data_IF_953670387069
#
_entry.id   IF_953670387069
#
_cell.length_a   1.000
_cell.length_b   1.000
_cell.length_c   1.000
_cell.angle_alpha   90.00
_cell.angle_beta   90.00
_cell.angle_gamma   90.00
#
_symmetry.space_group_name_H-M   'P 1'
#
loop_
_entity.id
_entity.type
_entity.pdbx_description
1 polymer ?
#
# COMPACT_ATOMS: atom_id res chain seq x y z
N UNK A 1 -4.20 -17.27 -1.49
CA UNK A 1 -4.97 -15.73 -0.64
C UNK A 1 -6.59 -15.23 -1.77
N UNK A 2 -7.31 -14.78 -1.64
CA UNK A 2 -7.77 -14.39 -2.30
C UNK A 2 -7.33 -12.99 -2.88
N UNK A 3 -7.61 -12.33 -4.30
CA UNK A 3 -7.62 -11.00 -4.66
C UNK A 3 -8.29 -9.89 -4.41
N UNK A 4 -8.65 -9.52 -3.12
CA UNK A 4 -9.33 -8.33 -2.94
C UNK A 4 -8.95 -7.22 -2.84
N UNK A 5 -9.76 -6.24 -2.51
CA UNK A 5 -9.19 -4.72 -2.48
C UNK A 5 -8.88 -4.28 -1.22
N UNK A 6 -7.69 -3.70 -1.50
CA UNK A 6 -6.69 -3.57 -0.11
C UNK A 6 -7.31 -2.00 0.32
N UNK A 7 -7.72 -1.51 -0.88
CA UNK A 7 -8.26 0.95 -0.23
C UNK A 7 -9.97 0.70 -0.42
N UNK A 8 -10.28 1.52 0.35
CA UNK A 8 -11.35 2.30 0.54
C UNK A 8 -11.65 2.94 -0.66
N UNK A 9 -12.24 1.97 -1.62
CA UNK A 9 -12.43 2.23 -3.09
C UNK A 9 -13.33 4.28 -3.41
N UNK A 10 -14.11 4.17 -2.59
CA UNK A 10 -15.00 5.31 -2.48
C UNK A 10 -13.59 6.27 -1.91
N UNK A 11 -13.15 6.43 -0.78
CA UNK A 11 -11.99 7.77 0.13
C UNK A 11 -10.90 7.71 -1.26
N UNK A 12 -10.15 6.78 -2.09
CA UNK A 12 -9.88 6.83 -2.89
C UNK A 12 -10.15 8.40 -3.92
N UNK A 13 -10.97 7.78 -4.94
CA UNK A 13 -11.76 8.42 -5.28
C UNK A 13 -11.96 9.81 -5.14
N UNK A 14 -12.91 9.67 -3.77
CA UNK A 14 -13.16 11.58 -3.38
C UNK A 14 -11.71 12.15 -2.94
N UNK A 15 -10.51 11.28 -2.88
CA UNK A 15 -9.73 12.32 -2.10
C UNK A 15 -8.76 12.64 -3.60
N UNK A 16 -9.40 11.47 -4.72
CA UNK A 16 -8.44 12.42 -6.12
C UNK A 16 -8.94 13.70 -6.44
N UNK A 17 -10.49 13.39 -6.62
CA UNK A 17 -11.64 14.40 -6.92
C UNK A 17 -11.19 15.45 -6.25
N UNK A 18 -11.57 15.69 -5.01
CA UNK A 18 -11.09 16.87 -4.40
C UNK A 18 -9.48 17.50 -4.64
N UNK A 19 -8.91 16.98 -4.81
CA UNK A 19 -7.49 17.31 -5.09
C UNK A 19 -7.20 17.68 -6.78
N UNK A 20 -7.64 17.21 -7.22
CA UNK A 20 -7.07 17.65 -8.77
C UNK A 20 -8.77 17.67 -9.88
N UNK A 21 -9.65 17.63 -9.09
CA UNK A 21 -11.11 17.57 -10.11
C UNK A 21 -11.16 16.72 -11.24
N UNK A 22 -9.96 15.34 -10.86
CA UNK A 22 -10.27 14.14 -12.06
C UNK A 22 -11.17 13.14 -11.15
N UNK A 23 -11.27 12.44 -12.11
CA UNK A 23 -11.86 11.15 -11.83
C UNK A 23 -11.17 9.69 -12.06
N UNK A 24 -11.24 8.85 -11.42
CA UNK A 24 -10.37 7.39 -11.32
C UNK A 24 -10.89 6.39 -11.46
N UNK A 25 -10.45 6.00 -12.74
CA UNK A 25 -11.09 4.46 -13.61
C UNK A 25 -10.65 3.32 -12.41
N UNK A 26 -11.90 2.44 -12.52
CA UNK A 26 -11.78 0.92 -11.54
C UNK A 26 -10.46 0.37 -11.63
N UNK A 27 -9.96 0.51 -12.53
CA UNK A 27 -8.55 -0.70 -12.27
C UNK A 27 -7.30 0.19 -11.80
N UNK A 28 -7.57 1.14 -11.00
CA UNK A 28 -6.57 1.73 -10.71
C UNK A 28 -6.76 1.09 -8.93
N UNK A 29 -7.79 0.32 -8.59
CA UNK A 29 -7.92 -0.04 -7.47
C UNK A 29 -7.03 -1.60 -7.36
N UNK A 30 -6.89 -1.90 -8.37
CA UNK A 30 -6.32 -3.59 -8.26
C UNK A 30 -4.58 -3.22 -8.67
N UNK A 31 -4.28 -2.31 -9.00
CA UNK A 31 -2.85 -1.92 -9.24
C UNK A 31 -2.16 -1.25 -7.69
N UNK A 32 -3.61 -0.19 -7.49
CA UNK A 32 -2.73 -0.21 -5.85
C UNK A 32 -2.66 -1.15 -5.14
N UNK A 33 -3.96 -2.30 -5.36
CA UNK A 33 -4.09 -3.24 -3.80
C UNK A 33 -2.86 -4.25 -4.59
N UNK A 34 -1.75 -4.32 -5.38
CA UNK A 34 -1.70 -5.62 -5.70
C UNK A 34 0.06 -4.72 -5.16
N UNK A 35 0.35 -3.18 -5.37
CA UNK A 35 1.32 -2.61 -4.80
C UNK A 35 1.88 -2.82 -3.77
N UNK A 36 0.31 -2.38 -2.54
CA UNK A 36 0.15 -3.19 -1.32
C UNK A 36 0.59 -3.85 -1.06
N UNK A 37 0.52 -5.00 -1.39
CA UNK A 37 0.65 -6.03 -1.00
C UNK A 37 1.97 -6.47 -1.23
N UNK A 38 2.98 -6.13 -2.25
CA UNK A 38 4.13 -6.44 -2.44
C UNK A 38 5.03 -5.39 -1.21
N UNK A 39 4.22 -3.71 -0.68
CA UNK A 39 4.85 -3.38 0.65
C UNK A 39 4.75 -4.52 1.87
N UNK A 40 3.30 -4.74 2.05
CA UNK A 40 3.34 -5.79 3.40
C UNK A 40 3.89 -7.07 3.19
N UNK A 41 4.60 -7.89 1.95
CA UNK A 41 5.46 -8.74 1.81
C UNK A 41 6.72 -8.24 2.63
N UNK A 42 7.15 -7.31 1.77
CA UNK A 42 8.26 -6.40 2.26
C UNK A 42 8.41 -6.67 3.81
N UNK A 43 7.42 -5.73 4.56
CA UNK A 43 7.59 -5.19 5.65
C UNK A 43 6.93 -6.03 6.42
N UNK A 44 6.46 -7.51 6.19
CA UNK A 44 6.48 -8.68 7.37
C UNK A 44 7.77 -9.36 7.39
N UNK A 45 9.04 -9.21 6.42
CA UNK A 45 9.58 -10.08 6.24
C UNK A 45 10.86 -8.98 6.95
N UNK A 46 11.12 -7.76 6.80
CA UNK A 46 11.41 -7.11 7.88
C UNK A 46 11.27 -7.04 9.25
N UNK A 47 10.10 -7.33 9.64
CA UNK A 47 9.62 -7.48 11.12
C UNK A 47 10.49 -8.92 11.53
N UNK A 48 9.82 -9.66 10.59
CA UNK A 48 10.20 -11.32 11.02
C UNK A 48 11.91 -11.47 11.46
N UNK A 49 12.66 -10.79 10.38
CA UNK A 49 14.39 -10.58 10.46
C UNK A 49 14.76 -9.61 12.23
N UNK A 50 13.98 -8.94 12.29
CA UNK A 50 13.83 -8.31 13.95
C UNK A 50 12.99 -9.70 14.84
N UNK A 51 12.58 -10.56 14.57
CA UNK A 51 11.93 -11.63 15.69
C UNK A 51 10.63 -11.03 16.61
N UNK A 52 10.25 -10.05 15.39
CA UNK A 52 8.67 -9.69 15.67
C UNK A 52 7.90 -10.18 15.14
N UNK A 53 6.53 -10.42 15.40
CA UNK A 53 5.41 -10.73 14.59
C UNK A 53 4.97 -9.93 14.62
N UNK A 54 4.60 -8.53 14.71
CA UNK A 54 3.82 -7.29 14.77
C UNK A 54 5.27 -6.51 13.86
N UNK A 55 4.21 -6.05 12.34
CA UNK A 55 4.64 -5.10 11.70
C UNK A 55 4.34 -3.74 12.29
N UNK A 56 5.00 -2.82 11.91
CA UNK A 56 5.42 -1.59 12.42
C UNK A 56 5.73 -0.62 11.40
N UNK A 57 5.30 1.17 12.01
CA UNK A 57 5.87 1.80 10.88
C UNK A 57 7.26 1.86 10.11
N UNK A 58 8.50 1.44 11.13
CA UNK A 58 9.65 1.29 11.07
C UNK A 58 10.21 0.39 9.19
N UNK A 59 9.16 -0.55 9.74
CA UNK A 59 9.26 -1.60 8.12
C UNK A 59 8.68 -1.26 7.08
N UNK A 60 7.64 -0.20 7.14
CA UNK A 60 7.88 0.54 5.65
C UNK A 60 8.66 1.48 5.84
N UNK A 61 8.63 2.12 6.55
CA UNK A 61 10.35 3.54 6.35
C UNK A 61 11.58 3.06 5.69
N UNK A 62 11.48 1.68 5.84
CA UNK A 62 13.01 0.99 5.56
C UNK A 62 12.54 0.82 4.21
N UNK A 63 11.47 0.33 3.82
CA UNK A 63 11.18 -0.11 2.51
C UNK A 63 11.03 1.27 1.59
N UNK A 64 10.20 1.91 1.58
CA UNK A 64 10.60 3.18 1.37
C UNK A 64 11.17 4.42 0.94
N UNK A 65 12.43 4.63 1.90
CA UNK A 65 13.07 4.97 1.80
C UNK A 65 14.30 4.51 0.39
N UNK A 66 14.17 3.13 0.15
CA UNK A 66 14.96 2.50 -0.60
C UNK A 66 14.72 2.73 -1.91
N UNK A 67 13.36 2.94 -1.96
CA UNK A 67 12.70 3.95 -3.53
C UNK A 67 12.76 5.19 -3.81
N UNK A 68 13.23 6.12 -2.97
CA UNK A 68 13.90 7.37 -3.52
C UNK A 68 15.28 7.18 -3.95
N UNK A 69 15.94 6.20 -3.50
CA UNK A 69 17.59 6.27 -4.04
C UNK A 69 18.17 5.44 -5.53
#
# INVERSE_FOLDING_TARGET
MPRDVLVVVSKLKAYVRARSGFNTSDGVTDVLSDHLRDLCKQAIRNAAQDGRKTVLDRDFHAILKRSDR
#
